data_IF_314144598348
#
_entry.id   IF_314144598348
#
_cell.length_a   1.000
_cell.length_b   1.000
_cell.length_c   1.000
_cell.angle_alpha   90.00
_cell.angle_beta   90.00
_cell.angle_gamma   90.00
#
_symmetry.space_group_name_H-M   'P 1'
#
loop_
_entity.id
_entity.type
_entity.pdbx_description
1 polymer ?
#
# COMPACT_ATOMS: atom_id res chain seq x y z
N UNK A 1 57.19 -41.96 -3.30
CA UNK A 1 58.83 -41.07 -4.95
C UNK A 1 58.07 -40.03 -5.33
N UNK A 2 57.99 -38.37 -4.86
CA UNK A 2 58.74 -37.85 -6.15
C UNK A 2 59.37 -38.48 -7.10
N UNK A 3 58.72 -37.33 -8.00
CA UNK A 3 59.45 -36.14 -8.26
C UNK A 3 58.77 -35.42 -9.31
N UNK A 4 58.04 -33.65 -9.16
CA UNK A 4 59.18 -32.57 -9.95
C UNK A 4 58.85 -32.22 -11.49
N UNK A 5 58.41 -31.69 -11.56
CA UNK A 5 58.56 -30.02 -11.89
C UNK A 5 58.91 -29.55 -13.13
N UNK A 6 58.60 -28.13 -13.42
CA UNK A 6 59.61 -27.07 -14.48
C UNK A 6 58.47 -27.37 -16.13
N UNK A 7 58.17 -26.36 -16.52
CA UNK A 7 59.21 -24.59 -16.47
C UNK A 7 57.94 -23.71 -16.93
N UNK A 8 58.46 -22.75 -16.14
CA UNK A 8 57.75 -21.14 -16.21
C UNK A 8 58.59 -20.68 -17.21
N UNK A 9 58.44 -19.66 -17.77
CA UNK A 9 58.56 -18.49 -18.52
C UNK A 9 58.92 -18.16 -19.58
N UNK A 10 58.10 -17.13 -20.22
CA UNK A 10 58.62 -16.51 -21.08
C UNK A 10 57.95 -14.84 -21.22
N UNK A 11 58.11 -13.97 -20.25
CA UNK A 11 57.94 -12.82 -19.88
C UNK A 11 59.39 -11.82 -21.30
N UNK A 12 58.56 -10.82 -21.49
CA UNK A 12 59.13 -9.51 -22.29
C UNK A 12 59.19 -9.42 -23.86
N UNK A 13 58.56 -7.99 -23.77
CA UNK A 13 59.14 -7.52 -24.99
C UNK A 13 57.31 -7.57 -25.97
N UNK A 14 56.68 -6.44 -25.90
CA UNK A 14 56.73 -4.99 -25.86
C UNK A 14 55.64 -4.00 -25.53
N UNK A 15 55.74 -3.09 -25.65
CA UNK A 15 54.89 -1.87 -24.98
C UNK A 15 54.82 -1.50 -26.50
N UNK A 16 53.35 -1.58 -27.17
CA UNK A 16 52.90 -0.41 -27.71
C UNK A 16 51.59 0.32 -27.46
N UNK A 17 52.24 1.51 -26.98
CA UNK A 17 51.30 2.41 -26.71
C UNK A 17 50.76 3.48 -27.97
N UNK A 18 49.47 3.11 -27.59
CA UNK A 18 48.49 3.79 -28.69
C UNK A 18 47.50 4.24 -27.73
N UNK A 19 47.64 5.67 -27.36
CA UNK A 19 46.92 7.15 -27.15
C UNK A 19 45.19 6.83 -27.65
N UNK A 20 44.45 7.46 -26.94
CA UNK A 20 43.24 8.24 -26.87
C UNK A 20 42.61 6.77 -27.91
N UNK A 21 41.30 6.70 -26.85
CA UNK A 21 39.92 7.55 -26.92
C UNK A 21 39.09 7.19 -25.49
N UNK A 22 38.34 7.94 -25.11
CA UNK A 22 37.72 7.93 -24.02
C UNK A 22 36.90 6.88 -24.48
N UNK A 23 36.29 5.57 -23.60
CA UNK A 23 35.32 4.66 -23.10
C UNK A 23 35.36 4.63 -21.84
N UNK A 24 34.12 5.36 -20.71
CA UNK A 24 33.94 4.91 -19.60
C UNK A 24 33.98 3.64 -19.68
N UNK A 25 34.38 2.66 -19.55
CA UNK A 25 34.18 1.20 -18.76
C UNK A 25 32.88 1.25 -17.77
N UNK A 26 31.59 1.11 -18.38
CA UNK A 26 30.43 0.82 -17.20
C UNK A 26 30.65 -0.37 -15.90
N UNK A 27 31.53 -0.80 -15.92
CA UNK A 27 31.93 -1.69 -15.14
C UNK A 27 33.08 -1.96 -14.28
N UNK A 28 33.63 -0.48 -14.04
CA UNK A 28 34.32 0.38 -12.80
C UNK A 28 34.22 0.56 -11.74
N UNK A 29 33.64 -0.76 -10.55
CA UNK A 29 33.44 -0.79 -9.76
C UNK A 29 34.83 -0.05 -8.85
N UNK A 30 34.41 0.90 -8.82
CA UNK A 30 35.51 1.42 -7.46
C UNK A 30 34.72 1.72 -6.43
N UNK A 31 35.64 0.98 -5.33
CA UNK A 31 35.46 0.64 -4.15
C UNK A 31 35.67 2.12 -3.27
N UNK A 32 35.17 2.62 -3.13
CA UNK A 32 34.92 3.97 -2.31
C UNK A 32 35.20 3.82 -0.62
N UNK A 33 36.27 3.37 0.11
CA UNK A 33 35.81 2.94 1.42
C UNK A 33 35.51 4.04 2.54
N UNK A 34 35.54 5.28 1.46
CA UNK A 34 35.07 6.47 2.71
C UNK A 34 33.74 6.93 1.87
N UNK A 35 32.99 6.19 1.41
CA UNK A 35 31.32 6.42 0.96
C UNK A 35 30.49 6.20 2.14
N UNK A 36 31.29 4.88 2.78
CA UNK A 36 29.96 4.07 3.25
C UNK A 36 30.69 5.26 4.87
N UNK A 37 31.55 5.69 5.43
CA UNK A 37 31.74 6.46 6.47
C UNK A 37 31.09 7.58 6.68
N UNK A 38 31.21 8.12 5.17
CA UNK A 38 30.16 9.82 4.70
C UNK A 38 28.71 9.24 5.17
N UNK A 39 28.01 7.83 4.59
CA UNK A 39 27.07 7.83 4.20
C UNK A 39 26.55 7.36 6.02
N UNK A 40 27.65 6.66 6.87
CA UNK A 40 26.66 6.27 7.98
C UNK A 40 26.98 7.69 8.85
N UNK A 41 28.03 8.55 8.63
CA UNK A 41 27.95 10.12 9.10
C UNK A 41 26.60 10.84 9.13
N UNK A 42 26.35 11.49 7.88
CA UNK A 42 25.32 10.99 7.47
C UNK A 42 24.00 10.73 7.97
N UNK A 43 23.78 9.59 8.23
CA UNK A 43 22.12 8.67 8.80
C UNK A 43 22.38 9.83 10.31
N UNK A 44 23.78 9.49 10.94
CA UNK A 44 24.09 10.02 12.48
C UNK A 44 23.26 11.60 12.27
N UNK A 45 24.04 12.11 11.39
CA UNK A 45 23.16 13.61 11.49
C UNK A 45 22.01 13.82 10.92
N UNK A 46 21.24 13.44 9.97
CA UNK A 46 19.76 13.14 10.34
C UNK A 46 19.29 12.69 11.28
N UNK A 47 19.17 11.38 11.92
CA UNK A 47 19.02 11.45 13.42
C UNK A 47 19.31 12.47 14.51
N UNK A 48 20.22 13.29 14.28
CA UNK A 48 20.19 13.92 15.45
C UNK A 48 19.36 15.35 14.93
N UNK A 49 19.09 15.84 13.77
CA UNK A 49 18.31 17.09 12.90
C UNK A 49 16.69 16.66 12.84
N UNK A 50 16.36 15.08 13.37
CA UNK A 50 14.59 15.02 13.23
C UNK A 50 14.59 15.38 14.47
N UNK A 51 14.83 15.93 15.63
CA UNK A 51 13.86 16.26 16.53
C UNK A 51 13.90 17.45 16.53
N UNK A 52 14.92 18.64 15.94
CA UNK A 52 15.01 19.79 15.81
C UNK A 52 13.97 20.17 14.66
N UNK A 53 13.82 19.27 13.41
CA UNK A 53 13.00 19.31 12.20
C UNK A 53 11.20 18.78 12.69
N UNK A 54 10.93 18.63 14.00
CA UNK A 54 9.95 17.97 14.11
C UNK A 54 9.47 18.72 14.84
N UNK A 55 10.49 19.68 15.68
CA UNK A 55 9.84 21.04 16.48
C UNK A 55 9.38 22.38 15.34
N UNK A 56 10.14 22.13 14.80
CA UNK A 56 9.86 23.67 13.30
C UNK A 56 8.75 22.88 13.07
N UNK A 57 8.23 21.41 12.97
CA UNK A 57 7.01 21.62 11.97
C UNK A 57 5.82 21.11 12.72
N UNK A 58 5.70 20.97 14.08
CA UNK A 58 4.74 20.08 15.43
C UNK A 58 4.03 22.11 15.37
N UNK A 59 2.58 21.32 15.59
CA UNK A 59 1.38 22.34 15.94
C UNK A 59 2.19 23.06 17.15
N UNK A 60 2.15 24.17 17.72
CA UNK A 60 2.13 24.45 19.32
C UNK A 60 1.34 24.08 19.83
N UNK A 61 1.46 23.31 21.23
CA UNK A 61 1.08 22.24 21.83
C UNK A 61 0.72 21.11 21.21
N UNK A 62 1.66 20.40 21.01
CA UNK A 62 1.45 19.13 19.81
C UNK A 62 1.22 18.10 21.66
N UNK A 63 0.28 17.18 21.17
CA UNK A 63 0.30 15.82 21.94
C UNK A 63 1.09 15.05 22.11
N UNK A 64 1.71 13.80 22.99
CA UNK A 64 2.82 13.08 22.40
C UNK A 64 2.38 12.03 21.65
N UNK A 65 1.32 12.03 21.26
CA UNK A 65 0.51 10.85 20.35
C UNK A 65 0.95 11.83 19.18
N UNK A 66 0.26 12.75 18.59
CA UNK A 66 0.21 13.97 17.57
C UNK A 66 2.01 13.65 17.40
N UNK A 67 3.15 14.36 18.22
CA UNK A 67 4.40 13.79 17.65
C UNK A 67 4.15 12.70 17.35
N UNK A 68 4.37 11.52 17.83
CA UNK A 68 4.62 9.98 17.78
C UNK A 68 4.31 9.91 15.86
N UNK A 69 2.91 10.10 15.58
CA UNK A 69 2.66 10.40 14.48
C UNK A 69 3.19 11.32 13.38
N UNK A 70 3.51 12.36 13.83
CA UNK A 70 4.55 13.46 13.35
C UNK A 70 6.12 12.55 12.76
N UNK A 71 6.59 12.28 13.87
CA UNK A 71 7.84 11.43 13.65
C UNK A 71 7.71 10.32 12.72
N UNK A 72 6.58 9.33 13.01
CA UNK A 72 6.21 7.87 11.90
C UNK A 72 5.92 8.64 10.13
N UNK A 73 5.57 9.75 10.20
CA UNK A 73 5.58 10.30 8.86
C UNK A 73 6.41 10.93 8.84
N UNK A 74 7.73 11.55 9.30
CA UNK A 74 8.77 11.93 8.43
C UNK A 74 9.83 11.11 8.62
N UNK A 75 9.53 9.66 9.10
CA UNK A 75 10.65 8.83 8.66
C UNK A 75 9.99 7.94 7.16
N UNK A 76 9.18 7.94 6.53
CA UNK A 76 8.48 7.53 5.60
C UNK A 76 8.92 8.72 4.67
N UNK A 77 8.66 10.08 4.85
CA UNK A 77 8.67 10.97 4.22
C UNK A 77 9.80 12.16 4.63
N UNK A 78 11.08 11.63 4.46
CA UNK A 78 12.09 12.56 5.14
C UNK A 78 12.17 13.84 4.14
N UNK A 79 12.53 15.26 4.84
CA UNK A 79 12.41 16.68 4.34
C UNK A 79 13.92 16.88 4.65
N UNK A 80 13.84 18.01 2.95
CA UNK A 80 14.85 18.65 3.80
C UNK A 80 16.51 17.95 3.89
N UNK A 81 17.40 17.36 5.24
CA UNK A 81 18.24 17.79 5.99
C UNK A 81 17.94 16.24 5.81
N UNK A 82 16.94 15.77 5.80
CA UNK A 82 16.74 14.01 6.16
C UNK A 82 16.70 13.78 5.24
N UNK A 83 16.84 13.68 3.80
CA UNK A 83 17.22 12.88 2.46
C UNK A 83 18.56 13.13 2.10
N UNK A 84 18.79 11.44 2.43
CA UNK A 84 20.52 10.93 2.37
C UNK A 84 20.85 10.75 0.92
N UNK A 85 20.13 10.57 0.05
CA UNK A 85 20.07 10.28 -2.07
C UNK A 85 21.23 11.79 -2.32
N UNK A 86 22.09 11.53 -2.96
CA UNK A 86 23.32 12.55 -3.61
C UNK A 86 22.14 12.91 -5.12
N UNK A 87 21.56 11.79 -6.02
CA UNK A 87 20.55 12.79 -6.80
C UNK A 87 19.13 12.86 -6.29
N UNK A 88 18.41 14.17 -6.96
CA UNK A 88 17.24 14.20 -6.62
C UNK A 88 16.65 14.49 -7.72
N UNK A 89 15.44 13.99 -7.97
CA UNK A 89 14.18 14.63 -9.06
C UNK A 89 13.50 15.01 -8.54
N UNK A 90 12.93 16.32 -8.79
CA UNK A 90 12.00 17.46 -8.36
C UNK A 90 10.65 17.31 -9.59
N UNK A 91 9.39 16.08 -8.86
CA UNK A 91 8.50 16.01 -9.54
C UNK A 91 7.31 16.80 -9.60
N UNK A 92 7.32 17.92 -8.19
CA UNK A 92 5.58 18.43 -8.33
C UNK A 92 6.10 19.13 -7.23
N UNK A 93 6.10 20.59 -7.40
CA UNK A 93 6.33 21.87 -7.03
C UNK A 93 4.61 22.90 -6.52
N UNK A 94 4.67 23.05 -5.48
CA UNK A 94 3.64 23.93 -5.22
C UNK A 94 3.98 25.16 -5.60
N UNK A 95 2.46 25.66 -5.32
CA UNK A 95 2.83 27.20 -6.30
C UNK A 95 2.51 28.07 -4.89
N UNK A 96 3.03 29.10 -4.20
CA UNK A 96 3.03 30.15 -2.99
C UNK A 96 2.22 30.45 -2.93
N UNK A 97 1.02 30.62 -3.81
CA UNK A 97 0.03 31.96 -3.88
C UNK A 97 -1.44 30.67 -3.67
N UNK A 98 -1.62 30.06 -4.44
CA UNK A 98 -2.56 28.94 -4.89
C UNK A 98 -2.38 27.38 -3.76
N UNK A 99 -1.07 27.41 -3.59
CA UNK A 99 -0.96 26.24 -2.75
C UNK A 99 -1.64 24.89 -3.85
N UNK A 100 -1.61 24.91 -5.17
CA UNK A 100 -2.11 23.56 -5.79
C UNK A 100 -0.20 23.43 -6.23
N UNK A 101 -0.45 21.93 -6.04
CA UNK A 101 0.78 20.85 -6.84
C UNK A 101 0.74 21.11 -8.09
N UNK A 102 1.85 21.93 -8.74
CA UNK A 102 2.39 21.66 -10.14
C UNK A 102 3.11 20.38 -10.35
N UNK A 103 2.90 19.63 -11.65
CA UNK A 103 3.81 18.25 -11.69
C UNK A 103 4.60 19.13 -12.57
N UNK A 104 5.94 18.78 -12.61
CA UNK A 104 7.52 19.12 -13.43
C UNK A 104 8.12 18.10 -13.66
N UNK A 105 8.61 18.58 -14.73
CA UNK A 105 9.53 17.54 -15.20
C UNK A 105 10.75 17.70 -15.15
N UNK A 106 11.74 18.28 -14.13
CA UNK A 106 12.99 18.65 -13.82
C UNK A 106 13.75 17.30 -14.20
N UNK A 107 14.91 17.20 -15.13
CA UNK A 107 16.17 16.56 -14.73
C UNK A 107 16.71 16.28 -13.51
N UNK A 108 17.21 15.51 -13.46
CA UNK A 108 17.79 14.90 -12.06
C UNK A 108 18.92 15.77 -12.05
N UNK A 109 18.75 16.04 -10.29
CA UNK A 109 20.08 17.39 -9.83
C UNK A 109 20.65 16.97 -8.69
N UNK A 110 21.73 17.63 -8.24
CA UNK A 110 22.53 17.52 -7.40
C UNK A 110 21.79 17.90 -5.88
N UNK A 111 21.45 17.31 -5.17
CA UNK A 111 20.54 17.46 -3.60
C UNK A 111 20.86 18.51 -3.05
N UNK A 112 21.83 19.64 -3.22
CA UNK A 112 22.44 20.65 -2.91
C UNK A 112 22.00 21.47 -3.45
N UNK A 113 21.62 21.71 -4.63
CA UNK A 113 20.42 22.66 -5.67
C UNK A 113 18.95 22.35 -5.38
N UNK A 114 18.77 21.06 -5.32
CA UNK A 114 17.07 21.15 -5.31
C UNK A 114 17.04 21.57 -3.43
N UNK A 115 18.09 21.69 -2.51
CA UNK A 115 17.73 21.98 -1.63
C UNK A 115 17.91 23.77 -1.88
N UNK A 116 18.74 24.28 -2.42
CA UNK A 116 18.42 25.93 -2.43
C UNK A 116 17.00 26.50 -3.56
N UNK A 117 16.59 25.63 -4.17
CA UNK A 117 15.28 25.75 -4.60
C UNK A 117 13.76 25.42 -3.89
N UNK A 118 14.21 24.84 -3.18
CA UNK A 118 13.19 24.91 -1.91
C UNK A 118 13.16 25.87 -1.15
N UNK A 119 14.30 26.46 -0.74
CA UNK A 119 15.08 27.72 -0.06
C UNK A 119 14.77 28.96 -0.40
N UNK A 120 14.51 29.35 -1.97
CA UNK A 120 14.60 30.14 -2.62
C UNK A 120 12.77 30.46 -2.59
N UNK A 121 12.01 29.60 -2.67
CA UNK A 121 10.29 29.22 -2.48
C UNK A 121 9.94 29.74 -1.26
N UNK A 122 11.09 30.05 -0.23
CA UNK A 122 10.65 29.59 1.38
C UNK A 122 9.73 27.93 1.40
N UNK A 123 9.79 27.42 0.88
CA UNK A 123 8.86 25.62 1.31
C UNK A 123 10.55 24.49 1.25
N UNK A 124 9.60 23.69 1.91
CA UNK A 124 10.50 22.37 2.06
C UNK A 124 10.49 21.51 0.85
N UNK A 125 11.49 20.59 1.02
CA UNK A 125 11.78 19.30 -0.12
C UNK A 125 11.43 18.47 0.34
N UNK A 126 10.33 17.22 0.32
CA UNK A 126 10.03 16.42 0.83
C UNK A 126 10.12 14.98 -0.29
N UNK A 127 10.89 13.81 0.31
CA UNK A 127 10.66 12.62 -0.45
C UNK A 127 10.31 11.91 -0.77
N UNK A 128 9.53 11.75 -1.83
CA UNK A 128 8.09 10.83 -2.49
C UNK A 128 8.54 9.17 -2.17
N UNK A 129 9.56 8.63 -2.89
CA UNK A 129 10.26 7.71 -3.34
C UNK A 129 11.63 7.54 -3.56
N UNK A 130 12.03 6.11 -2.99
CA UNK A 130 13.69 6.61 -3.70
C UNK A 130 13.55 4.96 -4.85
N UNK A 131 14.89 5.02 -5.66
CA UNK A 131 15.32 4.09 -6.57
C UNK A 131 16.62 3.92 -6.29
N UNK A 132 16.80 3.18 -5.20
CA UNK A 132 18.09 2.92 -4.70
C UNK A 132 18.66 3.74 -3.63
N UNK A 133 19.67 3.95 -3.41
CA UNK A 133 20.74 5.04 -2.68
C UNK A 133 21.23 6.17 -3.42
N UNK A 134 21.02 6.29 -4.78
CA UNK A 134 21.52 6.76 -6.34
C UNK A 134 20.40 8.04 -5.95
N UNK A 135 19.18 7.65 -6.73
CA UNK A 135 18.00 8.39 -7.17
C UNK A 135 16.83 8.26 -6.16
N UNK A 136 16.51 9.69 -5.44
CA UNK A 136 15.13 10.37 -4.44
C UNK A 136 14.34 11.51 -5.67
N UNK A 137 12.74 10.98 -5.66
CA UNK A 137 12.12 11.64 -5.90
C UNK A 137 11.32 12.16 -5.02
N UNK A 138 11.52 13.61 -5.53
CA UNK A 138 11.19 14.75 -4.68
C UNK A 138 10.12 15.99 -4.59
N UNK A 139 9.21 16.51 -3.95
CA UNK A 139 8.44 17.03 -4.02
C UNK A 139 8.59 18.64 -2.98
N UNK A 140 8.32 19.98 -3.65
CA UNK A 140 8.89 20.99 -3.08
C UNK A 140 7.46 22.03 -2.69
N UNK A 141 7.50 21.18 -1.58
CA UNK A 141 5.96 22.30 -0.44
C UNK A 141 5.89 22.81 0.76
N UNK A 142 4.89 23.54 1.31
CA UNK A 142 4.78 23.41 2.52
C UNK A 142 4.42 22.78 3.14
N UNK A 143 5.64 21.97 3.63
CA UNK A 143 5.06 20.67 4.88
C UNK A 143 4.46 20.74 6.22
N UNK A 144 4.76 22.13 6.37
CA UNK A 144 3.62 22.74 8.04
C UNK A 144 2.52 22.51 7.99
N UNK A 145 1.73 23.15 7.29
CA UNK A 145 -0.03 23.09 6.41
C UNK A 145 -0.05 21.75 6.44
N UNK A 146 0.44 20.58 5.94
CA UNK A 146 0.46 18.71 5.42
C UNK A 146 0.39 18.35 6.92
N UNK A 147 1.31 18.82 7.34
CA UNK A 147 1.50 17.98 9.09
C UNK A 147 0.35 18.30 10.22
N UNK A 148 0.28 19.77 10.20
CA UNK A 148 -0.88 20.02 10.75
C UNK A 148 -2.29 19.39 10.58
N UNK A 149 -2.93 19.18 9.00
CA UNK A 149 -3.64 18.46 8.69
C UNK A 149 -3.74 17.11 8.93
N UNK A 150 -2.76 16.04 8.85
CA UNK A 150 -2.50 15.26 9.60
C UNK A 150 -2.92 15.19 11.22
N UNK A 151 -2.66 15.53 11.85
CA UNK A 151 -3.08 15.73 13.34
C UNK A 151 -3.92 16.38 13.78
N UNK A 152 -4.73 17.33 13.26
CA UNK A 152 -5.84 18.35 13.63
C UNK A 152 -6.70 17.49 14.32
N UNK A 153 -7.12 16.22 13.74
CA UNK A 153 -8.48 15.01 14.07
C UNK A 153 -7.68 14.53 15.84
N UNK A 154 -6.41 14.47 15.74
CA UNK A 154 -5.73 14.05 17.19
C UNK A 154 -6.19 15.53 18.35
N UNK A 155 -5.99 16.75 17.82
CA UNK A 155 -5.63 17.80 18.61
C UNK A 155 -7.11 18.04 19.30
N UNK A 156 -7.98 17.92 18.00
CA UNK A 156 -9.82 17.98 18.41
C UNK A 156 -10.36 17.22 18.78
N UNK A 157 -9.52 16.15 19.23
CA UNK A 157 -10.12 14.83 20.22
C UNK A 157 -9.58 15.12 21.88
N UNK A 158 -8.20 15.56 22.03
CA UNK A 158 -7.55 16.37 23.20
C UNK A 158 -8.32 17.35 23.36
N UNK A 159 -8.59 18.34 22.50
CA UNK A 159 -9.35 19.64 23.45
C UNK A 159 -10.90 19.21 23.59
N UNK A 160 -11.36 18.22 23.04
CA UNK A 160 -12.94 18.11 23.11
C UNK A 160 -12.78 17.11 24.63
N UNK A 161 -11.44 16.41 25.22
CA UNK A 161 -11.62 15.48 26.64
C UNK A 161 -11.11 17.11 27.84
N UNK A 162 -10.73 17.87 27.31
CA UNK A 162 -10.08 18.59 28.53
C UNK A 162 -11.06 19.85 28.56
N UNK A 163 -12.43 19.37 29.62
CA UNK A 163 -13.14 20.72 28.87
C UNK A 163 -12.81 21.78 29.67
N UNK A 164 -12.82 22.80 28.90
CA UNK A 164 -12.77 24.49 29.43
C UNK A 164 -13.90 24.94 28.19
N UNK A 165 -14.88 25.73 28.45
CA UNK A 165 -16.14 26.22 27.71
C UNK A 165 -15.64 27.66 27.12
N UNK A 166 -14.94 27.06 25.93
CA UNK A 166 -14.38 28.94 25.60
C UNK A 166 -15.58 29.24 24.33
N UNK A 167 -16.09 29.75 25.09
CA UNK A 167 -17.24 31.15 24.08
C UNK A 167 -16.70 31.65 23.15
N UNK A 168 -16.83 31.35 21.87
CA UNK A 168 -16.99 32.54 21.18
C UNK A 168 -17.55 32.16 19.56
N UNK A 169 -18.67 31.94 19.46
CA UNK A 169 -19.45 32.95 18.60
C UNK A 169 -18.57 33.61 17.26
N UNK A 170 -17.54 32.50 16.54
CA UNK A 170 -17.31 33.53 14.96
C UNK A 170 -16.33 32.74 14.28
N UNK A 171 -16.97 31.14 13.96
CA UNK A 171 -16.35 30.66 12.79
C UNK A 171 -17.61 30.46 12.28
N UNK A 172 -18.69 30.25 12.03
CA UNK A 172 -19.83 29.90 11.35
C UNK A 172 -20.14 31.06 10.20
N UNK A 173 -19.29 31.67 9.70
CA UNK A 173 -19.78 32.97 9.00
C UNK A 173 -18.51 32.94 7.81
N UNK A 174 -17.67 31.75 7.39
CA UNK A 174 -17.11 31.71 6.09
C UNK A 174 -17.21 30.48 5.24
N UNK A 175 -18.11 29.64 5.42
CA UNK A 175 -18.51 28.03 4.91
C UNK A 175 -19.74 28.64 4.25
N UNK A 176 -20.40 29.73 4.15
CA UNK A 176 -21.44 29.56 3.61
C UNK A 176 -21.87 30.53 2.03
N UNK A 177 -20.65 30.63 1.75
CA UNK A 177 -20.79 31.49 0.21
C UNK A 177 -20.39 30.88 -0.88
N UNK A 178 -19.60 29.34 -0.45
CA UNK A 178 -19.61 28.29 -1.85
C UNK A 178 -21.01 27.06 -1.54
N UNK A 179 -21.78 27.68 -1.56
CA UNK A 179 -23.09 26.02 -1.01
C UNK A 179 -24.17 27.05 -1.56
N UNK A 180 -24.60 27.46 -2.57
CA UNK A 180 -25.12 28.19 -3.07
C UNK A 180 -25.07 28.02 -4.85
N UNK A 181 -25.03 26.94 -5.64
CA UNK A 181 -25.30 26.39 -6.51
C UNK A 181 -25.41 24.80 -6.13
N UNK A 182 -26.82 24.29 -6.90
CA UNK A 182 -26.78 22.77 -6.72
C UNK A 182 -27.65 22.56 -5.45
N UNK A 183 -28.72 22.80 -4.71
CA UNK A 183 -29.84 22.56 -4.45
C UNK A 183 -30.58 21.81 -4.92
N UNK A 184 -30.82 20.61 -5.19
CA UNK A 184 -31.46 19.46 -5.95
C UNK A 184 -31.58 18.29 -4.89
N UNK A 185 -32.41 17.92 -3.89
CA UNK A 185 -32.89 17.00 -4.05
C UNK A 185 -31.98 15.36 -2.95
N UNK A 186 -32.55 15.45 -1.67
CA UNK A 186 -32.58 14.01 -0.65
C UNK A 186 -31.60 13.64 -0.07
N UNK A 187 -32.62 13.73 0.98
CA UNK A 187 -32.33 12.70 2.56
C UNK A 187 -30.96 13.22 3.41
N UNK A 188 -31.24 13.16 4.54
CA UNK A 188 -30.24 13.37 5.34
C UNK A 188 -29.79 11.95 5.65
N UNK A 189 -28.69 11.74 5.87
CA UNK A 189 -27.92 10.97 6.34
C UNK A 189 -26.52 11.50 6.97
N UNK A 190 -26.41 12.18 7.83
CA UNK A 190 -25.74 13.14 8.48
C UNK A 190 -24.66 11.78 9.45
N UNK A 191 -24.22 11.03 9.41
CA UNK A 191 -23.27 10.29 10.24
C UNK A 191 -22.18 9.17 9.73
N UNK A 192 -22.29 8.96 8.08
CA UNK A 192 -21.36 8.01 7.51
C UNK A 192 -20.58 8.36 6.85
N UNK A 193 -18.98 7.74 7.24
CA UNK A 193 -17.97 8.06 6.15
C UNK A 193 -18.15 8.04 4.71
N UNK A 194 -17.77 9.47 4.32
CA UNK A 194 -17.99 8.97 2.87
C UNK A 194 -17.58 8.17 2.03
N UNK A 195 -17.91 7.08 1.11
CA UNK A 195 -17.26 6.12 0.24
C UNK A 195 -16.06 7.29 -0.80
N UNK A 196 -15.42 6.63 -1.33
CA UNK A 196 -14.18 7.19 -2.24
C UNK A 196 -14.88 7.42 -3.44
N UNK A 197 -14.86 8.41 -4.27
CA UNK A 197 -15.87 8.41 -5.43
C UNK A 197 -14.61 8.81 -7.33
N UNK A 198 -12.96 9.05 -6.61
CA UNK A 198 -12.49 9.67 -7.58
C UNK A 198 -11.91 8.18 -8.25
N UNK A 199 -10.48 8.81 -9.06
CA UNK A 199 -9.93 7.54 -9.50
C UNK A 199 -9.34 6.34 -8.99
N UNK A 200 -9.86 4.90 -9.42
CA UNK A 200 -9.27 4.01 -9.13
C UNK A 200 -8.40 3.46 -8.64
N UNK A 201 -7.79 3.62 -7.55
CA UNK A 201 -6.27 3.55 -7.54
C UNK A 201 -5.96 1.97 -7.89
N UNK A 202 -4.48 1.66 -6.95
CA UNK A 202 -4.15 0.43 -7.16
C UNK A 202 -4.93 -0.94 -7.28
N UNK A 203 -4.88 -1.96 -7.70
CA UNK A 203 -5.73 -3.51 -7.57
C UNK A 203 -4.87 -3.93 -6.40
N UNK A 204 -5.83 -4.76 -5.42
CA UNK A 204 -5.49 -5.25 -4.07
C UNK A 204 -6.06 -6.68 -4.70
N UNK A 205 -4.87 -7.25 -4.57
CA UNK A 205 -5.10 -9.02 -4.29
C UNK A 205 -5.22 -9.29 -3.11
N UNK A 206 -6.19 -9.97 -2.79
CA UNK A 206 -6.48 -11.00 -1.43
C UNK A 206 -6.62 -12.12 -1.81
N UNK A 207 -5.21 -13.02 -1.47
CA UNK A 207 -5.30 -14.49 -2.11
C UNK A 207 -5.61 -15.36 -0.57
N UNK A 208 -6.42 -16.54 -0.71
CA UNK A 208 -6.32 -17.22 0.48
C UNK A 208 -6.61 -18.69 -0.16
N UNK A 209 -6.46 -19.83 0.66
CA UNK A 209 -6.75 -21.03 1.00
C UNK A 209 -8.34 -21.68 0.50
N UNK A 210 -8.80 -22.81 -0.21
CA UNK A 210 -10.06 -22.88 -0.40
C UNK A 210 -10.34 -23.57 1.28
N UNK A 211 -9.56 -24.10 2.31
CA UNK A 211 -9.68 -25.11 3.41
C UNK A 211 -9.95 -23.43 4.22
N UNK A 212 -10.87 -22.65 4.55
CA UNK A 212 -11.02 -21.13 5.64
C UNK A 212 -12.21 -21.74 6.57
N UNK A 213 -11.89 -20.57 7.60
CA UNK A 213 -12.63 -21.17 8.78
C UNK A 213 -13.91 -19.65 8.64
N UNK A 214 -15.04 -19.88 9.12
CA UNK A 214 -16.15 -18.91 9.31
C UNK A 214 -15.48 -17.28 9.56
N UNK A 215 -14.74 -17.38 10.72
CA UNK A 215 -14.24 -16.45 11.21
C UNK A 215 -13.55 -15.54 10.56
N UNK A 216 -12.01 -16.26 9.52
CA UNK A 216 -11.29 -15.80 8.60
C UNK A 216 -12.30 -14.91 7.37
N UNK A 217 -13.41 -16.07 7.23
CA UNK A 217 -14.31 -15.17 6.02
C UNK A 217 -15.42 -13.76 6.75
N UNK A 218 -15.47 -13.68 7.88
CA UNK A 218 -16.31 -13.27 8.86
C UNK A 218 -15.19 -11.35 8.89
N UNK A 219 -13.71 -11.89 9.17
CA UNK A 219 -13.10 -10.43 9.50
C UNK A 219 -12.24 -9.77 7.97
N UNK A 220 -12.21 -10.74 7.02
CA UNK A 220 -11.32 -10.97 5.60
C UNK A 220 -12.84 -10.26 4.95
N UNK A 221 -13.83 -10.30 4.90
CA UNK A 221 -14.75 -9.69 4.17
C UNK A 221 -15.33 -8.33 4.26
N UNK A 222 -15.04 -8.05 5.98
CA UNK A 222 -15.26 -6.97 6.12
C UNK A 222 -13.91 -6.12 5.50
N UNK A 223 -12.43 -6.16 5.76
CA UNK A 223 -11.21 -5.78 5.09
C UNK A 223 -11.65 -5.53 4.00
N UNK A 224 -11.71 -6.28 3.29
CA UNK A 224 -12.08 -6.09 1.74
C UNK A 224 -12.98 -5.09 0.98
N UNK A 225 -14.47 -4.87 1.97
CA UNK A 225 -15.05 -4.00 1.84
C UNK A 225 -14.27 -2.44 2.55
N UNK A 226 -13.59 -2.72 3.34
CA UNK A 226 -13.22 -1.48 3.67
C UNK A 226 -12.11 -1.07 2.51
N UNK A 227 -11.60 -1.72 1.73
CA UNK A 227 -10.24 -1.41 0.57
C UNK A 227 -11.18 -1.11 -0.83
N UNK A 228 -12.26 -1.28 -1.11
CA UNK A 228 -13.38 -1.09 -1.65
C UNK A 228 -13.59 0.12 -1.44
N UNK A 229 -14.46 0.50 -0.52
CA UNK A 229 -14.71 1.92 0.16
C UNK A 229 -13.49 2.77 -0.20
N UNK A 230 -12.58 2.59 -0.15
CA UNK A 230 -10.83 3.54 0.18
C UNK A 230 -10.68 3.30 -1.52
N UNK A 231 -11.63 3.12 -2.84
CA UNK A 231 -11.48 3.33 -3.98
C UNK A 231 -10.44 2.67 -4.43
N UNK A 232 -10.10 1.33 -3.82
CA UNK A 232 -9.38 0.11 -4.52
C UNK A 232 -10.04 -0.81 -5.56
N UNK A 233 -9.94 -1.20 -6.22
CA UNK A 233 -10.33 -2.52 -7.34
C UNK A 233 -9.77 -3.36 -6.05
N UNK A 234 -10.49 -4.69 -5.88
CA UNK A 234 -10.24 -6.19 -5.26
C UNK A 234 -10.48 -7.47 -6.15
N UNK A 235 -9.32 -7.63 -5.83
CA UNK A 235 -9.20 -9.57 -6.52
C UNK A 235 -8.78 -10.26 -5.13
N UNK A 236 -10.02 -11.00 -5.53
CA UNK A 236 -9.93 -12.29 -4.49
C UNK A 236 -9.65 -13.62 -4.75
N UNK A 237 -8.49 -14.08 -4.95
CA UNK A 237 -7.89 -15.17 -5.45
C UNK A 237 -7.67 -16.36 -4.50
N UNK A 238 -7.56 -17.61 -5.64
CA UNK A 238 -7.79 -18.60 -4.64
C UNK A 238 -6.74 -19.51 -5.28
N UNK A 239 -5.29 -19.45 -5.56
CA UNK A 239 -4.55 -20.77 -5.84
C UNK A 239 -4.50 -21.81 -5.10
N UNK A 240 -4.43 -21.88 -4.13
CA UNK A 240 -4.52 -22.94 -3.08
C UNK A 240 -5.97 -23.77 -2.69
N UNK A 241 -6.38 -24.87 -3.96
CA UNK A 241 -7.57 -25.70 -3.86
C UNK A 241 -7.78 -27.00 -3.90
N UNK A 242 -8.41 -27.79 -3.24
CA UNK A 242 -8.28 -29.46 -3.28
C UNK A 242 -9.21 -29.64 -4.52
N UNK A 243 -10.23 -29.05 -4.61
CA UNK A 243 -11.13 -29.33 -6.18
C UNK A 243 -11.31 -27.84 -6.64
N UNK A 244 -11.91 -28.23 -7.80
CA UNK A 244 -12.32 -26.80 -8.41
C UNK A 244 -13.34 -26.34 -7.57
N UNK A 245 -14.49 -27.16 -7.55
CA UNK A 245 -15.91 -27.25 -6.60
C UNK A 245 -15.05 -26.65 -5.50
N UNK A 246 -14.66 -26.82 -4.37
CA UNK A 246 -14.31 -26.47 -3.34
C UNK A 246 -13.53 -24.81 -3.63
N UNK A 247 -12.84 -24.47 -4.51
CA UNK A 247 -12.05 -23.09 -4.66
C UNK A 247 -13.67 -22.26 -4.85
N UNK A 248 -14.65 -22.51 -5.82
CA UNK A 248 -15.59 -22.05 -6.55
C UNK A 248 -16.56 -21.73 -5.83
N UNK A 249 -16.89 -22.83 -4.70
CA UNK A 249 -17.52 -22.48 -3.24
C UNK A 249 -16.79 -21.84 -2.29
N UNK A 250 -16.19 -21.91 -1.89
CA UNK A 250 -15.51 -20.77 -0.78
C UNK A 250 -15.30 -19.04 -1.29
N UNK A 251 -15.28 -19.08 -2.90
CA UNK A 251 -15.30 -17.86 -3.34
C UNK A 251 -16.43 -17.25 -3.22
N UNK A 252 -17.71 -17.74 -3.71
CA UNK A 252 -19.07 -17.80 -3.43
C UNK A 252 -19.10 -17.21 -1.90
N UNK A 253 -18.94 -18.38 -1.09
CA UNK A 253 -18.74 -17.71 0.20
C UNK A 253 -18.90 -16.89 0.83
N UNK A 254 -17.24 -16.44 0.45
CA UNK A 254 -16.48 -14.48 0.78
C UNK A 254 -17.21 -13.43 0.00
N UNK A 255 -17.73 -13.78 -1.28
CA UNK A 255 -18.54 -13.45 -1.76
C UNK A 255 -20.18 -12.65 -1.76
N UNK A 256 -20.52 -13.47 -0.72
CA UNK A 256 -21.66 -13.55 -0.11
C UNK A 256 -21.26 -13.09 1.11
N UNK A 257 -20.62 -13.29 2.20
CA UNK A 257 -19.81 -12.38 3.13
C UNK A 257 -19.95 -10.65 2.75
N UNK A 258 -18.89 -10.40 1.77
CA UNK A 258 -18.40 -9.08 1.21
C UNK A 258 -19.66 -8.57 1.20
N UNK A 259 -20.92 -9.25 0.22
CA UNK A 259 -22.28 -8.36 -0.47
C UNK A 259 -22.83 -7.88 0.27
N UNK A 260 -23.26 -9.03 1.81
CA UNK A 260 -24.13 -8.42 2.69
C UNK A 260 -23.69 -7.53 3.38
N UNK A 261 -22.29 -6.97 4.20
CA UNK A 261 -21.83 -6.36 4.85
C UNK A 261 -21.30 -4.99 3.69
N UNK A 262 -21.11 -5.30 2.80
CA UNK A 262 -21.05 -4.00 1.93
C UNK A 262 -22.32 -3.45 1.52
N UNK A 263 -23.39 -3.91 1.43
CA UNK A 263 -24.57 -3.50 2.11
C UNK A 263 -25.22 -3.37 3.10
N UNK A 264 -25.15 -3.50 4.45
CA UNK A 264 -24.95 -2.98 5.80
C UNK A 264 -24.47 -1.81 6.02
N UNK A 265 -23.03 -1.44 5.33
CA UNK A 265 -22.46 -0.20 5.51
C UNK A 265 -22.96 0.68 4.03
N UNK A 266 -23.70 0.35 3.32
CA UNK A 266 -24.02 1.11 1.97
C UNK A 266 -22.83 1.55 0.91
N UNK A 267 -21.87 0.37 1.08
CA UNK A 267 -20.69 0.64 0.27
C UNK A 267 -20.94 -0.13 -1.00
N UNK A 268 -20.82 0.83 -2.37
CA UNK A 268 -21.48 0.49 -3.56
C UNK A 268 -19.95 0.00 -4.18
N UNK A 269 -20.36 -1.29 -5.42
CA UNK A 269 -19.51 -1.56 -5.85
C UNK A 269 -19.79 -2.47 -6.96
N UNK A 270 -19.30 -2.96 -7.98
CA UNK A 270 -19.85 -3.74 -9.12
C UNK A 270 -18.66 -4.48 -9.85
N UNK A 271 -19.39 -6.02 -9.88
CA UNK A 271 -18.38 -7.67 -10.13
C UNK A 271 -17.68 -7.09 -11.66
N UNK A 272 -16.58 -7.21 -11.75
CA UNK A 272 -16.02 -7.03 -13.31
C UNK A 272 -15.63 -8.15 -13.87
N UNK A 273 -15.04 -9.16 -13.08
CA UNK A 273 -14.33 -10.58 -13.37
C UNK A 273 -14.52 -11.65 -12.93
N UNK A 274 -14.80 -12.74 -13.39
CA UNK A 274 -14.89 -13.95 -12.91
C UNK A 274 -14.08 -15.32 -13.83
N UNK A 275 -13.00 -15.68 -13.11
CA UNK A 275 -11.85 -16.41 -13.51
C UNK A 275 -11.97 -17.91 -12.67
N UNK A 276 -12.25 -18.70 -13.32
CA UNK A 276 -12.00 -20.18 -13.10
C UNK A 276 -10.84 -20.94 -14.22
N UNK A 277 -9.70 -21.27 -13.49
CA UNK A 277 -8.68 -21.77 -14.59
C UNK A 277 -8.42 -23.36 -13.78
N UNK A 278 -7.16 -23.86 -14.37
CA UNK A 278 -6.49 -24.68 -14.07
C UNK A 278 -5.76 -24.80 -12.39
N UNK A 279 -4.78 -23.28 -12.17
CA UNK A 279 -4.30 -23.28 -11.12
C UNK A 279 -4.68 -21.63 -10.61
N UNK A 280 -6.06 -21.63 -10.56
CA UNK A 280 -6.52 -20.35 -10.29
C UNK A 280 -7.98 -19.94 -10.00
N UNK A 281 -8.53 -19.77 -9.28
CA UNK A 281 -9.95 -19.48 -9.23
C UNK A 281 -10.10 -17.85 -8.54
N UNK A 282 -10.24 -17.13 -9.03
CA UNK A 282 -10.58 -15.64 -8.61
C UNK A 282 -11.79 -14.69 -9.16
N UNK A 283 -12.29 -14.07 -8.51
CA UNK A 283 -13.44 -12.85 -8.84
C UNK A 283 -12.58 -11.30 -8.42
N UNK A 284 -12.98 -10.27 -9.30
CA UNK A 284 -12.59 -9.06 -9.28
C UNK A 284 -13.78 -8.25 -8.97
N UNK A 285 -13.81 -7.80 -8.16
CA UNK A 285 -14.95 -6.08 -7.73
C UNK A 285 -14.54 -4.95 -7.80
N UNK A 286 -14.81 -3.80 -8.29
CA UNK A 286 -14.29 -2.57 -8.56
C UNK A 286 -15.13 -1.72 -8.17
N UNK A 287 -15.11 -0.58 -7.68
CA UNK A 287 -15.80 0.21 -6.90
C UNK A 287 -16.36 0.90 -7.98
N UNK A 288 -17.23 2.03 -7.83
CA UNK A 288 -18.35 2.81 -8.65
C UNK A 288 -17.18 4.08 -9.10
N UNK A 289 -17.09 4.11 -10.29
CA UNK A 289 -16.41 5.15 -10.93
C UNK A 289 -17.69 6.23 -11.30
N UNK A 290 -16.86 7.72 -10.94
CA UNK A 290 -18.18 8.59 -11.08
C UNK A 290 -17.84 8.86 -12.70
N UNK A 291 -19.15 8.72 -13.42
CA UNK A 291 -19.35 9.12 -14.91
C UNK A 291 -18.95 10.39 -15.29
N UNK A 292 -18.80 10.48 -16.67
CA UNK A 292 -19.16 11.68 -16.93
C UNK A 292 -20.00 13.68 -16.57
N UNK A 293 -21.23 12.05 -16.41
CA UNK A 293 -22.19 13.31 -15.57
C UNK A 293 -22.04 13.44 -13.80
N UNK A 294 -20.78 13.27 -13.32
CA UNK A 294 -20.68 13.20 -12.22
C UNK A 294 -22.09 12.34 -11.73
N UNK A 295 -22.85 11.61 -11.65
CA UNK A 295 -23.41 10.82 -11.44
C UNK A 295 -22.68 9.15 -11.03
N UNK A 296 -22.81 7.95 -10.14
CA UNK A 296 -22.38 7.04 -10.01
C UNK A 296 -23.94 5.93 -10.04
N UNK A 297 -23.51 4.59 -10.00
CA UNK A 297 -24.37 3.43 -9.39
C UNK A 297 -24.41 2.92 -8.00
N UNK A 298 -25.43 3.51 -7.63
CA UNK A 298 -25.51 3.04 -6.18
C UNK A 298 -26.27 1.70 -6.06
N UNK A 299 -25.83 0.52 -6.74
CA UNK A 299 -26.02 -0.68 -6.52
C UNK A 299 -25.03 -1.73 -6.13
N UNK A 300 -24.81 -2.40 -5.54
CA UNK A 300 -23.96 -3.48 -5.32
C UNK A 300 -24.62 -4.42 -5.80
N UNK A 301 -22.99 -4.82 -6.95
CA UNK A 301 -23.88 -6.39 -7.80
C UNK A 301 -22.59 -7.39 -7.48
N UNK A 302 -22.87 -8.48 -7.68
CA UNK A 302 -22.35 -9.92 -7.24
C UNK A 302 -22.45 -10.75 -8.50
N UNK A 303 -22.13 -11.77 -8.74
CA UNK A 303 -22.01 -12.43 -9.78
C UNK A 303 -23.54 -13.40 -9.52
N UNK A 304 -24.28 -13.74 -10.74
CA UNK A 304 -25.40 -15.17 -10.46
C UNK A 304 -25.29 -15.58 -10.37
N UNK A 305 -25.96 -17.29 -9.87
CA UNK A 305 -25.98 -18.53 -10.00
C UNK A 305 -25.79 -19.08 -11.47
N UNK A 306 -25.60 -18.56 -12.60
CA UNK A 306 -25.61 -19.08 -13.98
C UNK A 306 -24.22 -18.53 -14.17
N UNK A 307 -23.46 -17.18 -13.82
CA UNK A 307 -22.23 -17.15 -14.01
C UNK A 307 -21.64 -18.03 -13.00
N UNK A 308 -21.87 -18.43 -11.64
CA UNK A 308 -21.38 -19.08 -10.83
C UNK A 308 -21.23 -20.56 -11.84
N UNK A 309 -21.87 -21.26 -11.94
CA UNK A 309 -22.45 -22.46 -12.93
C UNK A 309 -21.37 -22.82 -13.75
N UNK A 310 -21.39 -21.64 -14.57
CA UNK A 310 -20.43 -21.72 -15.81
C UNK A 310 -19.10 -21.64 -15.52
N UNK A 311 -19.00 -21.08 -14.32
CA UNK A 311 -17.47 -20.78 -13.70
C UNK A 311 -16.77 -21.81 -13.66
N UNK A 312 -17.83 -22.80 -12.59
CA UNK A 312 -17.58 -23.97 -12.17
C UNK A 312 -17.39 -25.25 -13.42
N UNK A 313 -18.05 -24.99 -14.28
CA UNK A 313 -18.34 -26.04 -15.29
C UNK A 313 -16.98 -25.89 -16.10
N UNK A 314 -16.57 -24.25 -16.53
CA UNK A 314 -15.21 -23.76 -17.06
C UNK A 314 -14.08 -24.42 -16.61
N UNK A 315 -14.11 -24.11 -14.92
CA UNK A 315 -13.07 -24.79 -14.45
C UNK A 315 -12.97 -26.21 -14.10
N UNK A 316 -13.63 -27.20 -13.90
CA UNK A 316 -13.78 -28.26 -14.34
C UNK A 316 -13.30 -28.87 -15.34
N UNK A 317 -13.58 -28.50 -16.46
CA UNK A 317 -12.85 -28.85 -18.13
C UNK A 317 -11.86 -28.34 -18.26
N UNK A 318 -11.37 -27.74 -17.49
CA UNK A 318 -9.67 -26.59 -17.29
C UNK A 318 -8.91 -27.83 -16.51
N UNK A 319 -9.22 -28.08 -15.46
CA UNK A 319 -8.75 -29.07 -14.41
C UNK A 319 -8.77 -30.63 -15.33
N UNK A 320 -9.29 -30.74 -15.75
CA UNK A 320 -9.93 -32.34 -16.07
C UNK A 320 -8.88 -31.93 -17.24
N UNK A 321 -8.41 -31.32 -18.35
CA UNK A 321 -7.81 -31.23 -19.47
C UNK A 321 -6.49 -31.33 -19.31
N UNK A 322 -5.83 -30.33 -18.43
CA UNK A 322 -4.85 -30.47 -17.62
C UNK A 322 -4.71 -31.50 -16.54
N UNK A 323 -5.12 -32.65 -16.42
CA UNK A 323 -4.88 -33.69 -15.89
C UNK A 323 -4.67 -33.29 -13.99
N UNK A 324 -5.20 -32.32 -13.72
CA UNK A 324 -4.71 -32.28 -12.57
C UNK A 324 -6.41 -31.32 -11.78
N UNK A 325 -6.86 -32.16 -10.62
CA UNK A 325 -8.13 -31.96 -10.58
C UNK A 325 -7.99 -30.92 -9.23
N UNK A 326 -6.73 -30.81 -8.49
CA UNK A 326 -6.37 -29.59 -7.37
C UNK A 326 -5.24 -29.67 -7.27
N UNK A 327 -4.72 -28.42 -6.75
CA UNK A 327 -3.59 -27.69 -6.54
C UNK A 327 -2.24 -28.65 -4.88
N UNK A 328 -3.97 -29.25 -3.98
CA UNK A 328 -3.18 -30.07 -2.97
C UNK A 328 -3.84 -31.03 -2.79
N UNK A 329 -3.64 -32.32 -1.90
CA UNK A 329 -4.79 -33.16 -1.10
C UNK A 329 -4.64 -33.38 -0.02
N UNK A 330 -6.01 -33.35 0.66
CA UNK A 330 -5.85 -33.30 2.46
C UNK A 330 -5.37 -34.92 2.27
N UNK A 331 -4.34 -34.68 3.48
CA UNK A 331 -3.65 -35.97 3.74
C UNK A 331 -4.57 -36.70 5.08
N UNK A 332 -4.78 -38.08 4.73
CA UNK A 332 -5.17 -39.49 5.89
C UNK A 332 -4.60 -39.29 7.14
N UNK A 333 -3.15 -38.43 7.39
CA UNK A 333 -2.37 -38.10 9.01
C UNK A 333 -3.63 -37.79 9.82
N UNK A 334 -4.00 -38.31 10.57
CA UNK A 334 -4.50 -37.51 11.72
C UNK A 334 -3.06 -37.11 13.14
N UNK A 335 -3.56 -35.84 13.65
CA UNK A 335 -2.98 -35.35 14.54
C UNK A 335 -2.97 -36.21 15.53
N UNK A 336 -2.24 -36.30 16.96
CA UNK A 336 -2.70 -36.28 17.89
C UNK A 336 -3.22 -35.82 18.64
N UNK A 337 -4.89 -35.92 19.24
CA UNK A 337 -5.69 -34.12 19.85
C UNK A 337 -6.70 -34.60 20.90
N UNK A 338 -6.18 -34.49 21.94
CA UNK A 338 -7.25 -34.48 23.02
C UNK A 338 -8.45 -33.86 22.51
N UNK A 339 -9.66 -34.71 23.06
CA UNK A 339 -11.14 -34.38 23.13
C UNK A 339 -11.51 -33.87 24.21
N UNK A 340 -10.63 -33.79 25.31
CA UNK A 340 -11.81 -33.26 26.58
C UNK A 340 -12.22 -34.51 27.43
N UNK A 341 -12.63 -34.05 28.02
CA UNK A 341 -13.98 -35.21 29.11
C UNK A 341 -14.36 -35.89 28.01
N UNK A 342 -14.78 -37.43 27.97
CA UNK A 342 -15.66 -38.41 27.34
C UNK A 342 -15.86 -39.13 28.01
N UNK A 343 -17.42 -39.30 27.79
CA UNK A 343 -18.06 -40.83 28.50
C UNK A 343 -17.73 -42.07 28.19
N UNK A 344 -16.94 -42.47 26.82
CA UNK A 344 -15.96 -43.34 26.49
C UNK A 344 -15.26 -43.45 26.01
N UNK A 345 -14.12 -44.76 26.08
CA UNK A 345 -12.72 -44.47 26.05
C UNK A 345 -12.52 -43.78 24.32
N UNK A 346 -11.34 -43.01 24.03
CA UNK A 346 -10.85 -42.85 23.02
C UNK A 346 -9.39 -42.68 22.71
N UNK A 347 -9.25 -43.52 21.74
CA UNK A 347 -7.36 -43.47 21.20
C UNK A 347 -6.66 -42.12 21.47
N UNK A 348 -5.58 -41.85 20.71
CA UNK A 348 -4.60 -41.15 20.76
C UNK A 348 -5.09 -39.81 19.97
N UNK A 349 -5.57 -40.40 19.11
CA UNK A 349 -6.33 -39.57 17.66
C UNK A 349 -7.63 -38.94 17.84
N UNK A 350 -8.32 -39.33 18.98
CA UNK A 350 -9.49 -38.74 19.41
C UNK A 350 -10.32 -39.24 18.56
N UNK A 351 -10.07 -40.75 18.15
CA UNK A 351 -11.47 -41.83 17.74
C UNK A 351 -12.12 -42.63 19.05
N UNK A 352 -13.35 -43.11 18.96
CA UNK A 352 -14.28 -43.67 19.95
C UNK A 352 -13.17 -45.24 20.02
N UNK A 353 -12.87 -45.99 21.01
CA UNK A 353 -12.33 -47.12 21.05
C UNK A 353 -13.89 -47.79 20.99
N UNK A 354 -14.10 -48.79 20.00
CA UNK A 354 -15.07 -49.69 19.88
C UNK A 354 -15.49 -50.91 21.07
#
# INVERSE_FOLDING_TARGET
MSCRCLSASAWRLAAEVRTGDNEEDPFAFEFDPMASVRHDAAVENAKKSLESVLEELAPPNASSEALAKIRSYLQQHPVDTLILNAEVQITHIENPDTGIEERVHLSPMDIKDALKQAQQRKMNLVRMGARGDDLAYCRIRREQAWVWKLVQPEMDLVSGLTGIPATDSSVAAQQQEQRQHDASGGDGQADRPRQYLGKTKELVDHAFRDAVDAHFIGWRSKKIVQDIRKGHPVKLTIRDFQSPEAAVHKLREMSNAVKAYAEEQHIYHHFTSIVGNDREASLTLSPPTANKSGTFSKTVKHPSEKEWAHTLKRMEDACQKAGRSGTYVKSNKLKMRNVGPTTYRVDKYGRRVD
#
